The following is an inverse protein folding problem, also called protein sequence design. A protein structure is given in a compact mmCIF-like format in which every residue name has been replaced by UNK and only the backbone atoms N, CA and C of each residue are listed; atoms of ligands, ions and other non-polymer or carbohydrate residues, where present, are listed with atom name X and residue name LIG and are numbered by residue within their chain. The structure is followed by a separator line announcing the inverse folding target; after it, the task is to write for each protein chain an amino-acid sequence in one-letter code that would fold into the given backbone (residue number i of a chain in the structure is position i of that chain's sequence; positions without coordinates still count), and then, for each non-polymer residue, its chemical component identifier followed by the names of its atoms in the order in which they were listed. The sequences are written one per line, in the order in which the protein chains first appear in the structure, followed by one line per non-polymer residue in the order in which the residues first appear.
data_IF_965958949137
#
_entry.id   IF_965958949137
#
_cell.length_a   1.000
_cell.length_b   1.000
_cell.length_c   1.000
_cell.angle_alpha   90.00
_cell.angle_beta   90.00
_cell.angle_gamma   90.00
#
_symmetry.space_group_name_H-M   'P 1'
#
loop_
_entity.id
_entity.type
_entity.pdbx_description
1 polymer ?
#
# COMPACT_ATOMS: atom_id res chain seq x y z
N UNK A 1 2.82 17.14 -18.22
CA UNK A 1 2.19 16.31 -16.91
C UNK A 1 1.45 15.26 -16.90
N UNK A 2 1.89 14.15 -16.59
CA UNK A 2 1.16 12.77 -15.98
C UNK A 2 1.31 12.62 -14.81
N UNK A 3 -0.84 12.81 -14.57
CA UNK A 3 -0.92 12.76 -13.35
C UNK A 3 -1.43 10.92 -13.17
N UNK A 4 -1.01 9.91 -12.28
CA UNK A 4 -1.15 8.57 -12.60
C UNK A 4 -2.12 8.21 -11.14
N UNK A 5 -2.42 7.84 -11.13
CA UNK A 5 -3.98 7.59 -9.73
C UNK A 5 -4.11 6.35 -8.83
N UNK A 6 -3.73 5.70 -8.03
CA UNK A 6 -3.59 4.23 -7.30
C UNK A 6 -4.95 4.25 -6.68
N UNK A 7 -5.85 3.07 -6.37
CA UNK A 7 -6.73 3.16 -5.50
C UNK A 7 -6.37 1.70 -4.67
N UNK A 8 -6.60 1.98 -3.20
CA UNK A 8 -6.02 1.19 -2.35
C UNK A 8 -7.30 1.28 -1.17
N UNK A 9 -7.07 0.03 -0.37
CA UNK A 9 -8.42 -0.18 0.60
C UNK A 9 -7.47 -0.32 1.97
N UNK A 10 -7.87 0.04 2.61
CA UNK A 10 -7.77 -0.09 4.44
C UNK A 10 -7.72 -1.78 4.69
N UNK A 11 -7.20 -2.00 5.80
CA UNK A 11 -6.95 -3.32 6.09
C UNK A 11 -7.03 -3.01 7.81
N UNK A 12 -7.55 -3.75 9.14
CA UNK A 12 -7.49 -3.76 10.41
C UNK A 12 -6.31 -3.92 11.14
N UNK A 13 -5.30 -4.86 10.39
CA UNK A 13 -3.62 -4.92 10.70
C UNK A 13 -3.12 -3.58 10.21
N UNK A 14 -3.34 -2.73 9.75
CA UNK A 14 -2.60 -1.51 9.57
C UNK A 14 -2.41 -0.90 10.75
N UNK A 15 -0.68 -0.16 10.88
CA UNK A 15 -0.76 0.82 11.97
C UNK A 15 0.05 1.69 11.21
N UNK A 16 0.56 2.00 10.20
CA UNK A 16 1.20 3.05 9.60
C UNK A 16 2.52 3.10 10.42
N UNK A 17 3.33 2.81 11.33
CA UNK A 17 4.32 3.34 11.96
C UNK A 17 5.42 3.09 11.84
N UNK A 18 5.40 2.68 10.19
CA UNK A 18 6.88 2.89 9.93
C UNK A 18 7.32 4.53 9.89
N UNK A 19 8.99 4.27 10.30
CA UNK A 19 9.23 6.04 10.69
C UNK A 19 9.85 6.35 9.12
N UNK A 20 9.99 5.46 8.12
CA UNK A 20 11.17 5.67 7.02
C UNK A 20 10.46 5.70 5.76
N UNK A 21 9.48 4.57 5.81
CA UNK A 21 9.29 3.51 4.33
C UNK A 21 7.81 3.99 4.74
N UNK A 22 6.68 3.77 3.50
CA UNK A 22 5.17 3.62 3.75
C UNK A 22 5.08 2.81 2.28
N UNK A 23 4.31 2.05 2.27
CA UNK A 23 3.89 0.89 1.07
C UNK A 23 2.73 0.92 1.31
N UNK A 24 2.33 0.46 -0.35
CA UNK A 24 0.78 -0.05 -0.78
C UNK A 24 1.00 -1.21 -1.72
N UNK A 25 0.59 -2.32 -1.23
CA UNK A 25 0.29 -3.23 -2.01
C UNK A 25 -0.77 -3.88 -2.68
N UNK A 26 -0.81 -4.96 -3.43
CA UNK A 26 -1.44 -6.07 -4.37
C UNK A 26 -2.31 -6.83 -3.66
N UNK A 27 -1.99 -7.51 -2.42
CA UNK A 27 -2.20 -8.10 -1.68
C UNK A 27 -3.05 -7.65 -0.59
N UNK A 28 -3.80 -8.62 -0.68
CA UNK A 28 -5.06 -8.27 0.28
C UNK A 28 -4.79 -8.85 2.00
N UNK A 29 -4.08 -9.77 1.74
CA UNK A 29 -3.38 -9.55 3.86
C UNK A 29 -2.73 -9.26 3.94
N UNK A 30 -2.77 -8.73 5.25
CA UNK A 30 -1.30 -8.26 5.65
C UNK A 30 -1.10 -8.76 7.28
N UNK A 31 0.26 -9.06 7.45
CA UNK A 31 0.61 -9.71 9.41
C UNK A 31 0.50 -8.09 10.04
N UNK A 32 0.31 -8.44 11.11
CA UNK A 32 0.14 -7.15 12.29
C UNK A 32 1.71 -6.61 12.34
N UNK A 33 2.98 -7.39 11.80
CA UNK A 33 4.17 -6.91 11.68
C UNK A 33 4.29 -5.93 10.53
N UNK A 34 3.56 -6.01 9.72
CA UNK A 34 3.53 -5.03 8.15
C UNK A 34 3.30 -3.61 8.39
N UNK A 35 4.22 -2.65 9.55
CA UNK A 35 4.07 -1.60 9.81
C UNK A 35 4.21 -0.43 9.13
N UNK A 36 4.93 -1.01 7.88
CA UNK A 36 5.40 0.45 6.82
C UNK A 36 4.36 0.43 5.45
N UNK A 37 3.30 -0.94 5.97
CA UNK A 37 1.92 -0.91 4.72
C UNK A 37 0.68 0.27 5.03
N UNK A 38 0.08 1.04 4.35
CA UNK A 38 -0.43 1.69 4.47
C UNK A 38 -2.18 2.01 3.78
N UNK A 39 -1.87 0.75 2.40
CA UNK A 39 -2.95 0.40 1.93
C UNK A 39 -2.63 -0.86 1.31
N UNK A 40 -4.24 -2.01 1.36
CA UNK A 40 -3.70 -3.28 0.55
C UNK A 40 -4.93 -3.42 -0.99
N UNK A 41 -4.58 -4.40 -1.44
CA UNK A 41 -5.84 -4.63 -2.62
C UNK A 41 -5.53 -3.34 -3.43
N UNK A 42 -4.37 -3.07 -3.38
CA UNK A 42 -4.49 -1.95 -4.76
C UNK A 42 -3.97 -2.48 -6.14
N UNK A 43 -5.28 -1.58 -6.86
CA UNK A 43 -5.29 -1.88 -8.12
C UNK A 43 -4.06 -1.80 -9.12
N UNK A 44 -2.88 -1.02 -8.74
CA UNK A 44 -1.63 -0.73 -9.10
C UNK A 44 -0.35 -1.23 -8.52
N UNK A 45 0.32 -1.82 -9.10
CA UNK A 45 2.00 -1.82 -8.49
C UNK A 45 3.25 -1.16 -9.07
N UNK A 46 4.25 -1.14 -8.93
CA UNK A 46 5.27 -0.27 -9.01
C UNK A 46 5.13 -0.47 -10.39
N UNK A 47 5.37 -2.08 -11.41
CA UNK A 47 5.59 -2.04 -12.96
C UNK A 47 4.48 -1.72 -13.50
N UNK A 48 3.70 -0.88 -13.14
CA UNK A 48 2.68 -0.56 -13.77
C UNK A 48 2.14 1.10 -14.10
N UNK A 49 3.56 1.83 -13.01
CA UNK A 49 3.56 3.02 -13.26
C UNK A 49 4.30 3.41 -14.86
N UNK A 50 3.55 4.58 -15.08
CA UNK A 50 4.12 5.44 -16.11
C UNK A 50 5.24 5.48 -16.89
#
# INVERSE_FOLDING_TARGET
MIIFEISAFGHPNISAKHRTTLEVTKDNEISKRADCIIGVNANKSVSEIP
#
